data_IF_942383217672
#
_entry.id   IF_942383217672
#
_cell.length_a   1.000
_cell.length_b   1.000
_cell.length_c   1.000
_cell.angle_alpha   90.00
_cell.angle_beta   90.00
_cell.angle_gamma   90.00
#
_symmetry.space_group_name_H-M   'P 1'
#
loop_
_entity.id
_entity.type
_entity.pdbx_description
1 polymer ?
#
# COMPACT_ATOMS: atom_id res chain seq x y z
N UNK A 1 5.72 -11.22 35.26
CA UNK A 1 6.46 -11.66 34.28
C UNK A 1 6.15 -12.02 32.54
N UNK A 2 6.68 -11.22 31.37
CA UNK A 2 5.77 -11.56 30.70
C UNK A 2 7.01 -12.87 29.43
N UNK A 3 6.72 -13.49 28.71
CA UNK A 3 7.26 -14.79 28.43
C UNK A 3 8.36 -13.66 27.11
N UNK A 4 9.56 -14.06 27.63
CA UNK A 4 10.03 -13.36 26.21
C UNK A 4 10.25 -14.30 24.65
N UNK A 5 10.05 -13.14 23.80
CA UNK A 5 9.47 -13.76 22.63
C UNK A 5 10.57 -14.53 21.51
N UNK A 6 11.49 -15.51 21.70
CA UNK A 6 12.95 -16.14 20.97
C UNK A 6 12.96 -16.56 20.07
N UNK A 7 11.44 -16.72 19.68
CA UNK A 7 11.36 -17.13 18.56
C UNK A 7 11.57 -16.53 17.09
N UNK A 8 10.98 -15.32 16.68
CA UNK A 8 11.44 -14.01 15.85
C UNK A 8 13.09 -13.41 16.18
N UNK A 9 13.63 -13.77 17.24
CA UNK A 9 15.03 -13.01 17.02
C UNK A 9 15.76 -14.09 16.57
N UNK A 10 15.50 -15.51 16.65
CA UNK A 10 16.14 -16.78 16.14
C UNK A 10 16.09 -16.77 14.75
N UNK A 11 14.62 -16.30 13.89
CA UNK A 11 14.74 -16.43 12.75
C UNK A 11 15.10 -15.14 11.78
N UNK A 12 14.89 -14.24 12.49
CA UNK A 12 15.89 -12.83 12.32
C UNK A 12 17.65 -13.13 12.51
N UNK A 13 17.82 -13.75 13.11
CA UNK A 13 19.01 -14.28 13.07
C UNK A 13 19.82 -14.89 11.78
N UNK A 14 18.76 -16.25 11.66
CA UNK A 14 18.97 -17.24 10.80
C UNK A 14 19.15 -16.83 9.49
N UNK A 15 17.91 -15.65 8.81
CA UNK A 15 17.85 -15.08 7.58
C UNK A 15 19.34 -14.16 7.47
N UNK A 16 19.62 -13.06 8.74
CA UNK A 16 20.69 -12.55 8.22
C UNK A 16 22.29 -13.36 8.44
N UNK A 17 22.30 -14.33 8.83
CA UNK A 17 23.14 -15.33 8.73
C UNK A 17 23.47 -15.66 7.46
N UNK A 18 22.73 -16.54 7.10
CA UNK A 18 22.12 -16.80 5.59
C UNK A 18 22.19 -15.85 4.96
N UNK A 19 22.19 -14.25 4.55
CA UNK A 19 22.71 -13.86 3.86
C UNK A 19 23.77 -13.19 4.13
N UNK A 20 24.35 -12.98 5.47
CA UNK A 20 26.09 -12.69 5.03
C UNK A 20 26.43 -13.94 5.14
N UNK A 21 26.46 -15.40 4.90
CA UNK A 21 26.98 -16.48 4.58
C UNK A 21 26.98 -16.62 2.62
N UNK A 22 25.85 -15.90 2.37
CA UNK A 22 25.44 -16.11 0.79
C UNK A 22 26.01 -14.38 0.72
N UNK A 23 26.47 -13.88 0.86
CA UNK A 23 26.82 -11.91 0.50
C UNK A 23 28.44 -12.64 0.70
N UNK A 24 29.33 -13.65 1.04
CA UNK A 24 30.82 -13.94 1.25
C UNK A 24 31.12 -14.75 -0.30
N UNK A 25 30.09 -15.20 -0.61
CA UNK A 25 30.72 -16.36 -1.76
C UNK A 25 30.15 -15.87 -2.80
N UNK A 26 31.46 -15.12 -3.51
CA UNK A 26 31.33 -14.16 -4.72
C UNK A 26 31.56 -15.13 -5.93
N UNK A 27 30.98 -14.71 -6.85
CA UNK A 27 31.39 -14.67 -8.26
C UNK A 27 29.84 -14.25 -9.20
N UNK A 28 30.83 -13.02 -10.42
CA UNK A 28 29.35 -12.02 -10.78
C UNK A 28 28.64 -13.05 -11.90
N UNK A 29 27.77 -12.81 -12.06
CA UNK A 29 26.77 -12.72 -13.23
C UNK A 29 25.31 -12.38 -12.98
N UNK A 30 24.74 -11.32 -13.82
CA UNK A 30 23.51 -10.74 -13.97
C UNK A 30 22.38 -11.41 -13.21
N UNK A 31 22.21 -13.18 -13.22
CA UNK A 31 21.27 -13.64 -12.02
C UNK A 31 21.41 -13.38 -10.88
N UNK A 32 22.33 -12.97 -9.98
CA UNK A 32 23.29 -12.89 -8.80
C UNK A 32 22.20 -11.46 -8.18
N UNK A 33 22.11 -10.82 -8.93
CA UNK A 33 21.23 -9.32 -8.64
C UNK A 33 19.51 -9.59 -8.43
N UNK A 34 19.12 -10.17 -9.54
CA UNK A 34 17.52 -10.50 -9.17
C UNK A 34 17.73 -11.98 -8.26
N UNK A 35 18.42 -12.23 -7.54
CA UNK A 35 18.12 -13.51 -6.76
C UNK A 35 18.16 -12.45 -5.38
N UNK A 36 19.16 -11.74 -5.10
CA UNK A 36 18.97 -11.24 -3.86
C UNK A 36 18.44 -10.13 -3.92
N UNK A 37 17.63 -9.42 -5.12
CA UNK A 37 16.50 -8.51 -4.80
C UNK A 37 15.56 -9.38 -4.39
N UNK A 38 15.51 -10.46 -4.50
CA UNK A 38 14.64 -11.33 -4.44
C UNK A 38 14.19 -12.14 -3.27
N UNK A 39 15.48 -12.16 -2.13
CA UNK A 39 16.34 -12.64 -1.29
C UNK A 39 15.41 -11.69 -0.08
N UNK A 40 16.02 -10.31 -0.44
CA UNK A 40 16.09 -8.90 0.00
C UNK A 40 14.24 -8.30 0.40
N UNK A 41 14.04 -8.63 -1.02
CA UNK A 41 12.35 -8.44 -0.31
C UNK A 41 11.84 -9.71 0.04
N UNK A 42 11.71 -10.46 0.34
CA UNK A 42 11.53 -11.63 1.28
C UNK A 42 11.75 -11.44 2.99
N UNK A 43 13.05 -11.24 2.47
CA UNK A 43 13.95 -10.78 4.30
C UNK A 43 12.77 -9.38 4.87
N UNK A 44 12.58 -8.51 4.05
CA UNK A 44 11.60 -7.08 4.35
C UNK A 44 10.38 -7.63 4.30
N UNK A 45 9.79 -8.38 3.69
CA UNK A 45 8.73 -8.70 3.73
C UNK A 45 8.29 -9.62 4.68
N UNK A 46 9.21 -10.25 5.37
CA UNK A 46 9.45 -10.77 6.73
C UNK A 46 9.31 -10.00 7.41
N UNK A 47 10.12 -9.04 7.99
CA UNK A 47 10.55 -7.92 8.97
C UNK A 47 9.09 -6.83 8.98
N UNK A 48 8.90 -6.99 8.19
CA UNK A 48 7.50 -6.03 7.57
C UNK A 48 6.33 -6.90 8.14
N UNK A 49 6.40 -8.03 8.21
CA UNK A 49 5.15 -8.71 8.78
C UNK A 49 5.28 -8.63 10.05
N UNK A 50 6.30 -9.09 10.84
CA UNK A 50 6.39 -9.42 12.25
C UNK A 50 6.83 -7.87 13.07
N UNK A 51 6.84 -6.65 12.13
CA UNK A 51 6.57 -5.81 13.08
C UNK A 51 5.04 -5.14 13.11
N UNK A 52 4.20 -5.53 11.78
CA UNK A 52 3.01 -5.15 11.70
C UNK A 52 2.43 -6.02 12.93
N UNK A 53 2.94 -7.43 13.20
CA UNK A 53 1.89 -8.21 13.95
C UNK A 53 1.97 -7.35 15.90
N UNK A 54 2.93 -6.78 15.85
CA UNK A 54 3.28 -6.45 17.01
C UNK A 54 2.48 -5.17 16.60
N UNK A 55 2.53 -3.77 16.16
CA UNK A 55 2.20 -2.83 15.92
C UNK A 55 0.42 -2.85 15.37
N UNK A 56 -0.18 -4.06 15.14
CA UNK A 56 -1.25 -4.22 14.94
C UNK A 56 -2.01 -5.11 16.01
N UNK A 57 -1.26 -5.79 17.18
CA UNK A 57 -1.43 -5.94 18.58
C UNK A 57 -1.80 -5.24 19.48
N UNK A 58 -0.93 -3.51 19.54
CA UNK A 58 -1.09 -2.51 20.36
C UNK A 58 -2.05 -1.79 19.93
N UNK A 59 -1.99 -1.40 18.44
CA UNK A 59 -3.27 -0.23 17.95
C UNK A 59 -4.71 -1.14 17.96
N UNK A 60 -4.99 -2.70 17.57
CA UNK A 60 -5.84 -3.62 17.85
C UNK A 60 -7.36 -2.61 18.20
N UNK A 61 -7.05 -2.01 19.64
CA UNK A 61 -8.42 -1.82 19.79
C UNK A 61 -8.76 -0.21 19.45
N UNK A 62 -8.06 0.04 18.71
CA UNK A 62 -8.08 1.52 17.90
C UNK A 62 -8.34 1.98 16.43
N UNK A 63 -8.02 0.08 15.91
CA UNK A 63 -8.04 -0.36 14.69
C UNK A 63 -6.67 -0.70 14.26
N UNK A 64 -6.47 -0.55 12.60
CA UNK A 64 -5.29 -1.73 11.84
C UNK A 64 -4.35 -0.98 11.36
N UNK A 65 -3.08 -0.95 12.27
CA UNK A 65 -1.82 0.06 12.14
C UNK A 65 -1.08 -0.94 11.45
N UNK A 66 -0.03 -0.51 10.42
CA UNK A 66 1.15 -1.55 9.82
C UNK A 66 2.43 -0.22 9.42
N UNK A 67 3.30 -0.78 9.51
CA UNK A 67 4.57 -0.03 9.37
C UNK A 67 5.31 -1.23 8.55
N UNK A 68 5.20 -0.83 7.12
CA UNK A 68 6.20 -1.00 5.71
C UNK A 68 7.47 -0.21 5.77
N UNK A 69 8.88 -0.95 5.55
CA UNK A 69 9.89 -0.77 5.48
C UNK A 69 10.27 -0.55 3.75
N UNK A 70 10.83 0.64 3.21
CA UNK A 70 11.20 0.43 1.86
C UNK A 70 12.45 0.58 1.64
N UNK A 71 12.90 -0.79 0.39
CA UNK A 71 14.50 -1.14 -0.26
C UNK A 71 14.14 -0.73 -1.11
N UNK A 72 15.49 -0.36 -1.89
CA UNK A 72 15.77 -0.17 -3.56
C UNK A 72 15.96 -1.96 -3.91
N UNK A 73 16.12 -1.93 -5.03
CA UNK A 73 16.61 -3.31 -5.91
C UNK A 73 18.09 -3.46 -5.40
N UNK A 74 18.70 -2.30 -4.81
CA UNK A 74 20.49 -2.58 -4.07
C UNK A 74 20.57 -3.03 -2.93
N UNK A 75 19.62 -2.77 -2.13
CA UNK A 75 19.29 -3.15 -0.42
C UNK A 75 19.41 -1.83 0.23
N UNK A 76 19.47 -0.68 0.06
CA UNK A 76 19.60 0.67 0.59
C UNK A 76 18.25 0.92 0.63
N UNK A 77 17.99 1.43 2.38
CA UNK A 77 17.11 1.64 2.68
C UNK A 77 16.21 3.76 2.21
N UNK A 78 15.10 3.33 1.26
CA UNK A 78 14.77 4.14 0.64
C UNK A 78 13.53 5.09 1.29
N UNK A 79 12.88 4.46 2.62
CA UNK A 79 12.35 5.15 3.51
C UNK A 79 11.21 4.05 4.09
N UNK A 80 9.98 4.42 4.63
CA UNK A 80 9.03 3.72 5.27
C UNK A 80 7.99 4.18 5.43
N UNK A 81 6.88 3.47 5.53
CA UNK A 81 5.38 3.59 5.08
C UNK A 81 4.76 3.39 6.64
N UNK A 82 4.13 4.26 7.49
CA UNK A 82 3.01 4.04 8.45
C UNK A 82 2.02 4.11 7.61
N UNK A 83 0.94 2.88 7.96
CA UNK A 83 -0.32 3.37 7.42
C UNK A 83 -1.28 2.72 9.14
N UNK A 84 -2.44 3.94 9.27
CA UNK A 84 -3.41 3.29 10.13
C UNK A 84 -4.76 4.00 10.21
N UNK A 85 -5.23 2.20 9.81
CA UNK A 85 -6.91 2.09 9.43
C UNK A 85 -7.37 2.26 10.75
N UNK A 86 -8.77 3.13 10.70
CA UNK A 86 -9.76 2.99 12.01
C UNK A 86 -10.96 2.76 11.68
N UNK A 87 -11.50 1.81 11.94
CA UNK A 87 -12.92 1.12 12.05
C UNK A 87 -14.01 2.47 12.88
N UNK A 88 -14.46 3.72 12.30
CA UNK A 88 -15.13 4.07 12.77
C UNK A 88 -16.51 3.89 13.13
N UNK A 89 -17.32 2.96 12.82
CA UNK A 89 -18.25 2.58 12.84
C UNK A 89 -18.44 1.44 11.93
N UNK A 90 -18.34 0.09 12.40
CA UNK A 90 -18.33 -1.60 11.69
C UNK A 90 -19.78 -2.24 12.63
N UNK A 91 -21.25 -2.31 11.04
CA UNK A 91 -21.98 -2.82 11.60
C UNK A 91 -22.47 -3.80 10.43
N UNK A 92 -23.45 -4.62 11.17
CA UNK A 92 -23.59 -5.83 9.59
C UNK A 92 -24.06 -5.35 7.99
N UNK A 93 -24.70 -3.92 8.27
CA UNK A 93 -25.09 -3.13 7.38
C UNK A 93 -24.03 -1.92 6.92
N UNK A 94 -23.32 -1.75 7.15
CA UNK A 94 -22.28 -0.62 6.80
C UNK A 94 -21.23 -0.38 7.72
N UNK A 95 -20.14 0.00 7.10
CA UNK A 95 -18.29 0.24 7.71
C UNK A 95 -18.18 1.37 7.37
N UNK A 96 -17.86 2.32 8.22
CA UNK A 96 -17.45 3.67 8.08
C UNK A 96 -16.02 3.72 8.49
N UNK A 97 -15.11 3.54 7.96
CA UNK A 97 -13.43 3.82 7.89
C UNK A 97 -12.52 5.27 7.84
N UNK A 98 -11.81 5.21 8.55
CA UNK A 98 -11.05 6.53 8.13
C UNK A 98 -9.27 6.06 8.33
N UNK A 99 -8.66 6.04 7.31
CA UNK A 99 -7.07 5.97 6.82
C UNK A 99 -6.18 6.74 6.92
N UNK A 100 -4.98 7.13 7.86
CA UNK A 100 -4.07 7.60 7.81
C UNK A 100 -2.92 6.79 7.47
N UNK A 101 -2.05 7.63 6.65
CA UNK A 101 -0.97 7.08 5.71
C UNK A 101 0.42 8.20 6.13
N UNK A 102 1.64 7.55 6.32
CA UNK A 102 2.46 8.56 6.22
C UNK A 102 3.72 7.66 5.63
N UNK A 103 4.03 8.05 4.38
CA UNK A 103 4.96 7.68 3.41
C UNK A 103 6.05 8.53 3.13
N UNK A 104 7.62 8.00 3.93
CA UNK A 104 8.71 8.83 4.42
C UNK A 104 9.37 8.18 2.78
N UNK A 105 9.62 8.97 2.51
CA UNK A 105 10.80 8.34 0.72
C UNK A 105 12.04 9.36 0.55
N UNK A 106 12.95 9.01 -0.09
CA UNK A 106 14.02 9.66 -0.65
C UNK A 106 13.28 11.19 -0.87
N UNK A 107 12.63 11.27 -1.96
CA UNK A 107 11.79 12.58 -2.68
C UNK A 107 10.60 13.50 -1.49
N UNK A 108 10.99 12.56 -0.26
CA UNK A 108 10.35 13.64 0.61
C UNK A 108 9.00 13.00 1.69
N UNK A 109 8.61 13.77 2.47
CA UNK A 109 7.75 13.36 3.51
C UNK A 109 5.62 13.49 2.51
N UNK A 110 5.61 12.39 2.56
CA UNK A 110 4.05 11.83 1.80
C UNK A 110 3.03 11.59 2.78
N UNK A 111 2.17 12.02 3.08
CA UNK A 111 0.95 12.23 4.17
C UNK A 111 -0.33 11.49 3.08
N UNK A 112 -0.90 10.78 3.48
CA UNK A 112 -2.27 10.43 2.93
C UNK A 112 -3.31 10.06 3.73
N UNK A 113 -4.59 10.99 3.59
CA UNK A 113 -5.52 10.67 4.59
C UNK A 113 -6.68 10.17 3.76
N UNK A 114 -7.69 8.97 4.18
CA UNK A 114 -8.19 8.89 3.62
C UNK A 114 -9.40 8.34 4.75
N UNK A 115 -11.01 8.80 4.35
CA UNK A 115 -11.86 8.20 4.79
C UNK A 115 -13.05 7.88 3.60
N UNK A 116 -13.63 6.82 4.00
CA UNK A 116 -15.15 5.89 3.23
C UNK A 116 -15.99 4.94 4.11
N UNK A 117 -17.02 4.92 3.14
CA UNK A 117 -18.03 4.26 3.98
C UNK A 117 -18.44 3.26 2.89
N UNK A 118 -18.65 2.00 3.07
CA UNK A 118 -19.03 0.31 3.25
C UNK A 118 -20.22 0.08 3.54
N UNK A 119 -21.49 -0.17 2.40
CA UNK A 119 -22.36 -0.64 2.77
C UNK A 119 -22.84 -2.01 2.24
N UNK A 120 -23.27 -3.23 3.02
CA UNK A 120 -23.76 -4.49 2.80
C UNK A 120 -25.34 -4.30 2.45
N UNK A 121 -25.47 -4.06 1.43
CA UNK A 121 -27.20 -4.63 0.87
C UNK A 121 -26.99 -5.83 -0.31
N UNK A 122 -27.50 -7.17 0.65
CA UNK A 122 -27.56 -8.45 0.25
C UNK A 122 -26.25 -8.49 -0.26
N UNK A 123 -26.39 -9.01 -1.34
CA UNK A 123 -25.41 -10.13 -1.97
C UNK A 123 -24.38 -8.66 -2.14
N UNK A 124 -24.46 -7.44 -2.50
CA UNK A 124 -23.95 -6.35 -2.79
C UNK A 124 -23.30 -5.76 -1.67
N UNK A 125 -22.31 -5.37 -1.69
CA UNK A 125 -20.88 -4.43 -0.78
C UNK A 125 -20.59 -3.00 -1.65
N UNK A 126 -21.25 -1.71 -1.70
CA UNK A 126 -20.97 -1.27 -2.51
C UNK A 126 -20.65 0.17 -1.38
N UNK A 127 -19.69 0.86 -1.95
CA UNK A 127 -18.80 1.79 -0.90
C UNK A 127 -18.27 3.19 -1.72
N UNK A 128 -18.18 4.26 -1.32
CA UNK A 128 -17.14 5.42 -1.51
C UNK A 128 -16.21 5.45 -0.42
N UNK A 129 -15.13 6.30 -1.22
CA UNK A 129 -13.77 6.39 -0.33
C UNK A 129 -13.09 7.98 -1.01
N UNK A 130 -12.65 8.47 -0.07
CA UNK A 130 -12.28 9.90 -0.53
C UNK A 130 -10.70 9.59 0.11
N UNK A 131 -10.01 9.89 -0.74
CA UNK A 131 -8.57 10.16 -0.08
C UNK A 131 -7.72 11.37 -0.56
N UNK A 132 -7.18 11.97 0.28
CA UNK A 132 -6.32 13.35 0.55
C UNK A 132 -4.71 12.97 0.49
N UNK A 133 -3.91 12.99 -0.58
CA UNK A 133 -2.89 13.21 -0.38
C UNK A 133 -1.67 14.57 -0.34
N UNK A 134 -0.93 14.36 0.53
CA UNK A 134 0.02 16.13 0.37
C UNK A 134 1.46 15.44 0.91
N UNK A 135 2.03 16.08 -0.46
CA UNK A 135 3.75 16.21 -0.09
C UNK A 135 4.14 17.17 0.67
N UNK A 136 4.38 16.84 1.38
CA UNK A 136 4.94 17.91 2.41
C UNK A 136 5.94 18.77 1.90
N UNK A 137 7.04 17.72 1.14
CA UNK A 137 8.40 19.12 0.48
C UNK A 137 7.90 20.01 -0.77
N UNK A 138 7.03 19.55 -1.34
CA UNK A 138 6.55 20.29 -2.57
C UNK A 138 5.06 20.90 -2.42
N UNK A 139 4.27 20.98 -1.12
CA UNK A 139 3.30 21.18 -1.00
C UNK A 139 1.88 20.81 -2.05
N UNK A 140 2.51 19.74 -2.73
CA UNK A 140 1.58 19.02 -3.25
C UNK A 140 0.18 18.10 -3.16
N UNK A 141 -0.81 18.86 -3.15
CA UNK A 141 -2.03 18.54 -3.07
C UNK A 141 -3.25 17.99 -3.98
N UNK A 142 -3.04 16.40 -3.94
CA UNK A 142 -4.17 15.50 -4.72
C UNK A 142 -5.16 14.76 -4.10
N UNK A 143 -6.78 15.00 -4.10
CA UNK A 143 -7.66 13.99 -3.63
C UNK A 143 -7.93 13.51 -4.67
N UNK A 144 -7.99 11.71 -4.51
CA UNK A 144 -9.01 10.89 -4.93
C UNK A 144 -10.04 10.77 -4.45
N UNK A 145 -11.16 10.42 -5.23
CA UNK A 145 -12.72 10.10 -5.06
C UNK A 145 -12.40 8.75 -5.66
N UNK A 146 -12.68 7.82 -5.00
CA UNK A 146 -13.20 6.29 -5.49
C UNK A 146 -15.08 5.74 -5.25
N UNK A 147 -15.38 4.90 -6.14
CA UNK A 147 -16.50 4.48 -5.63
C UNK A 147 -16.08 3.05 -5.76
N UNK A 148 -16.82 2.43 -5.16
CA UNK A 148 -16.85 0.82 -5.60
C UNK A 148 -17.99 -0.22 -5.13
N UNK A 149 -18.33 -1.21 -6.27
CA UNK A 149 -19.22 -1.69 -5.70
C UNK A 149 -18.75 -3.54 -6.24
N UNK A 150 -19.13 -3.77 -5.06
CA UNK A 150 -18.67 -5.76 -4.99
C UNK A 150 -20.27 -6.49 -4.74
N UNK A 151 -19.85 -7.42 -5.58
CA UNK A 151 -21.09 -8.41 -5.77
C UNK A 151 -20.29 -9.52 -5.50
N UNK A 152 -21.57 -10.48 -5.80
CA UNK A 152 -21.15 -12.15 -5.57
C UNK A 152 -19.64 -12.67 -7.01
N UNK A 153 -20.09 -11.94 -7.95
CA UNK A 153 -19.06 -12.60 -9.07
C UNK A 153 -18.66 -11.50 -10.16
N UNK A 154 -18.67 -9.98 -9.32
CA UNK A 154 -18.82 -8.54 -9.97
C UNK A 154 -17.66 -7.75 -9.09
N UNK A 155 -16.85 -7.35 -9.08
CA UNK A 155 -16.20 -6.50 -8.60
C UNK A 155 -15.74 -5.17 -9.33
N UNK A 156 -16.66 -3.70 -9.24
CA UNK A 156 -16.41 -2.51 -9.88
C UNK A 156 -16.09 -1.88 -9.01
N UNK A 157 -14.84 -0.91 -9.23
CA UNK A 157 -14.11 0.22 -8.69
C UNK A 157 -14.11 1.27 -9.75
N UNK A 158 -14.45 2.53 -9.61
CA UNK A 158 -14.59 3.81 -9.65
C UNK A 158 -13.21 4.69 -9.63
N UNK A 159 -12.10 4.80 -9.42
CA UNK A 159 -11.08 6.03 -8.72
C UNK A 159 -10.75 7.24 -9.69
N UNK A 160 -11.11 8.35 -9.21
CA UNK A 160 -11.16 9.36 -9.50
C UNK A 160 -9.95 10.44 -9.35
N UNK A 161 -9.23 10.82 -9.98
CA UNK A 161 -7.88 11.64 -8.87
C UNK A 161 -7.92 12.77 -9.31
N UNK A 162 -8.19 14.33 -8.27
CA UNK A 162 -8.22 15.66 -9.14
C UNK A 162 -6.98 15.92 -8.20
N UNK A 163 -6.40 16.45 -8.74
CA UNK A 163 -5.26 17.44 -8.33
C UNK A 163 -5.07 18.96 -7.61
N UNK A 164 -5.57 19.26 -6.54
CA UNK A 164 -6.31 20.13 -5.75
C UNK A 164 -5.11 21.17 -6.58
N UNK A 165 -3.49 21.11 -6.25
CA UNK A 165 -2.50 22.06 -6.22
C UNK A 165 -2.44 22.96 -7.43
N UNK A 166 -2.60 23.85 -7.57
CA UNK A 166 -2.54 25.10 -8.21
C UNK A 166 -0.69 24.69 -8.79
N UNK A 167 -0.39 25.38 -9.94
CA UNK A 167 0.43 25.59 -10.69
C UNK A 167 2.03 26.05 -9.39
N UNK A 168 2.74 25.35 -9.51
CA UNK A 168 4.41 25.75 -8.54
C UNK A 168 5.18 25.50 -9.61
N UNK A 169 5.49 27.00 -9.92
CA UNK A 169 7.22 27.19 -10.61
C UNK A 169 8.14 26.08 -10.03
N UNK A 170 8.77 25.08 -10.55
CA UNK A 170 10.28 24.49 -9.65
C UNK A 170 11.04 24.70 -10.35
N UNK A 171 11.44 24.98 -11.83
CA UNK A 171 12.87 25.28 -12.41
C UNK A 171 12.22 26.09 -13.94
N UNK A 172 12.82 26.80 -14.63
CA UNK A 172 12.75 27.94 -15.99
C UNK A 172 12.55 26.38 -17.49
N UNK A 173 12.77 25.26 -17.13
CA UNK A 173 12.28 24.24 -18.16
C UNK A 173 11.52 23.36 -18.45
N UNK A 174 10.89 22.89 -16.50
CA UNK A 174 9.70 21.84 -16.73
C UNK A 174 8.82 21.97 -15.73
N UNK A 175 7.52 21.95 -16.39
CA UNK A 175 6.57 22.06 -16.00
C UNK A 175 5.76 20.44 -15.19
N UNK A 176 5.98 20.20 -13.73
CA UNK A 176 5.43 18.71 -13.73
C UNK A 176 3.48 19.01 -12.88
N UNK A 177 2.33 18.48 -13.94
CA UNK A 177 1.29 17.62 -13.30
C UNK A 177 0.77 17.06 -12.80
N UNK A 178 0.22 16.55 -11.63
CA UNK A 178 0.01 15.40 -11.55
C UNK A 178 -0.85 15.39 -12.22
N UNK A 179 -1.32 14.20 -13.40
CA UNK A 179 -2.10 13.73 -13.92
C UNK A 179 -3.43 13.94 -13.62
N UNK A 180 -4.31 14.44 -14.62
CA UNK A 180 -5.87 13.99 -13.72
C UNK A 180 -6.34 12.87 -14.39
N UNK A 181 -6.86 11.73 -13.91
CA UNK A 181 -7.16 10.91 -14.25
C UNK A 181 -8.23 9.83 -13.84
N UNK A 182 -9.12 9.04 -14.73
CA UNK A 182 -10.14 8.10 -13.79
C UNK A 182 -9.94 6.63 -14.20
N UNK A 183 -9.49 5.54 -13.47
CA UNK A 183 -9.63 4.10 -13.46
C UNK A 183 -10.70 3.81 -13.07
N UNK A 184 -11.17 3.21 -14.23
CA UNK A 184 -12.28 2.14 -14.09
C UNK A 184 -11.77 0.94 -14.16
N UNK A 185 -12.03 -0.03 -13.18
CA UNK A 185 -11.61 -1.30 -12.85
C UNK A 185 -12.93 -2.22 -12.67
N UNK A 186 -12.99 -3.34 -13.57
CA UNK A 186 -14.47 -4.01 -13.50
C UNK A 186 -13.83 -5.47 -13.67
N UNK A 187 -14.03 -6.59 -12.33
CA UNK A 187 -13.18 -7.46 -12.51
C UNK A 187 -14.39 -8.59 -12.25
N UNK A 188 -14.75 -9.48 -12.93
CA UNK A 188 -15.26 -10.29 -13.89
C UNK A 188 -14.82 -11.84 -12.88
N UNK A 189 -15.85 -12.55 -11.99
CA UNK A 189 -15.58 -13.66 -11.78
C UNK A 189 -16.68 -15.11 -12.41
N UNK A 190 -16.17 -16.21 -12.89
CA UNK A 190 -17.56 -16.39 -13.66
C UNK A 190 -17.87 -17.40 -12.62
N UNK A 191 -18.91 -17.89 -12.12
CA UNK A 191 -19.18 -18.95 -11.15
C UNK A 191 -19.27 -20.39 -12.03
N UNK A 192 -19.26 -20.61 -13.07
CA UNK A 192 -18.51 -22.00 -13.76
C UNK A 192 -17.43 -22.45 -13.90
N UNK A 193 -16.52 -21.43 -13.60
CA UNK A 193 -15.09 -21.39 -13.79
C UNK A 193 -14.21 -20.53 -12.50
N UNK A 194 -13.76 -21.20 -11.30
CA UNK A 194 -13.64 -20.54 -10.54
C UNK A 194 -12.18 -19.91 -10.59
N UNK A 195 -11.60 -20.66 -11.28
CA UNK A 195 -10.11 -20.35 -11.80
C UNK A 195 -10.10 -19.27 -12.96
N UNK A 196 -10.48 -18.89 -13.35
CA UNK A 196 -10.83 -17.71 -14.39
C UNK A 196 -11.19 -16.49 -14.00
N UNK A 197 -10.45 -15.91 -13.52
CA UNK A 197 -11.06 -14.27 -13.04
C UNK A 197 -10.54 -13.00 -14.18
N UNK A 198 -11.58 -12.74 -14.86
CA UNK A 198 -11.07 -11.92 -15.89
C UNK A 198 -11.42 -10.14 -15.43
N UNK A 199 -10.21 -9.90 -15.42
CA UNK A 199 -10.31 -7.88 -14.78
C UNK A 199 -10.18 -7.20 -16.33
N UNK A 200 -10.77 -6.39 -16.40
CA UNK A 200 -10.58 -5.24 -17.09
C UNK A 200 -10.61 -3.39 -16.62
N UNK A 201 -9.57 -3.01 -16.51
CA UNK A 201 -8.72 -1.51 -16.02
C UNK A 201 -8.65 -1.20 -17.20
N UNK A 202 -9.25 0.11 -17.22
CA UNK A 202 -9.35 1.45 -17.99
C UNK A 202 -8.80 2.35 -17.84
N UNK A 203 -8.43 2.98 -17.64
CA UNK A 203 -7.00 4.02 -17.20
C UNK A 203 -7.48 5.40 -17.74
N UNK A 204 -7.81 6.45 -17.52
CA UNK A 204 -7.65 7.47 -18.83
C UNK A 204 -7.24 8.46 -17.70
N UNK A 205 -6.31 9.00 -18.60
CA UNK A 205 -5.10 10.47 -18.28
C UNK A 205 -5.54 11.42 -19.02
N UNK A 206 -5.70 12.60 -18.66
CA UNK A 206 -5.60 13.79 -18.71
C UNK A 206 -4.55 14.70 -18.46
N UNK A 207 -4.02 15.07 -19.66
CA UNK A 207 -2.59 15.85 -19.29
C UNK A 207 -3.38 17.50 -19.31
#
# INVERSE_FOLDING_TARGET
MAPENHDGEKHFAEIVKDFGETSMNDNGLDTGEQAKAFALGKVRDALSQQVNQHVESWLSPWGNASVDVKVDNEGHFTGSRGSWFVPLQDNDRYLTWSQLGLTQQDDGLVSNVGVGQRWARGSWLVGYNTFYDNLLDENLQRAGFGAEAWGEYLRLSANFYQPFAAWHEQTATQEQRMARGYDLTARMRMPFYQHLNTSVSVRTVFW
#
